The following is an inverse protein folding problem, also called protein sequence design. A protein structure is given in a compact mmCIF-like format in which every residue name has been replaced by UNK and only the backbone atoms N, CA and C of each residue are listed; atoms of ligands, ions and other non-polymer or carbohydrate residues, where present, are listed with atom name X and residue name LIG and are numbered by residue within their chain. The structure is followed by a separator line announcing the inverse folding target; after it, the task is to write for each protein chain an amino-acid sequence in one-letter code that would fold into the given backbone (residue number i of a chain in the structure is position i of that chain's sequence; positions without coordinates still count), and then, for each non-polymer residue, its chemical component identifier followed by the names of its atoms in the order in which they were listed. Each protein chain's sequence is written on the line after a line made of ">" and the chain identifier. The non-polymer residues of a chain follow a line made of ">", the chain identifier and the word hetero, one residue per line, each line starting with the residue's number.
data_IF_850846034031
#
_entry.id   IF_850846034031
#
_cell.length_a   1.000
_cell.length_b   1.000
_cell.length_c   1.000
_cell.angle_alpha   90.00
_cell.angle_beta   90.00
_cell.angle_gamma   90.00
#
_symmetry.space_group_name_H-M   'P 1'
#
loop_
_entity.id
_entity.type
_entity.pdbx_description
1 polymer ?
#
# COMPACT_ATOMS: atom_id res chain seq x y z
N UNK A 1 -10.86 21.12 1.43
CA UNK A 1 -11.59 19.62 1.48
C UNK A 1 -11.81 18.90 2.91
N UNK A 2 -10.83 18.82 3.57
CA UNK A 2 -10.82 17.94 4.97
C UNK A 2 -11.89 18.25 5.90
N UNK A 3 -12.40 20.33 6.08
CA UNK A 3 -13.26 20.88 7.35
C UNK A 3 -14.60 20.25 6.58
N UNK A 4 -15.06 20.03 4.97
CA UNK A 4 -16.22 19.50 4.41
C UNK A 4 -16.57 18.36 4.32
N UNK A 5 -15.55 17.44 4.81
CA UNK A 5 -15.76 15.89 4.97
C UNK A 5 -16.01 15.49 6.19
N UNK A 6 -15.47 16.43 7.48
CA UNK A 6 -15.85 16.16 8.95
C UNK A 6 -16.26 17.07 9.00
N UNK A 7 -17.20 18.29 8.82
CA UNK A 7 -18.42 19.32 9.37
C UNK A 7 -19.44 18.27 10.14
N UNK A 8 -20.23 17.48 9.18
CA UNK A 8 -21.56 16.90 9.87
C UNK A 8 -20.89 15.31 10.72
N UNK A 9 -19.70 15.80 11.33
CA UNK A 9 -19.24 14.47 11.86
C UNK A 9 -19.33 13.16 10.68
N UNK A 10 -20.05 12.49 11.81
CA UNK A 10 -20.19 10.51 10.84
C UNK A 10 -20.68 10.57 9.63
N UNK A 11 -21.57 11.37 9.78
CA UNK A 11 -22.75 11.30 8.85
C UNK A 11 -22.44 11.75 7.25
N UNK A 12 -21.29 12.75 7.01
CA UNK A 12 -20.55 13.56 6.03
C UNK A 12 -19.36 12.42 5.77
N UNK A 13 -18.57 12.23 6.80
CA UNK A 13 -17.14 11.59 6.86
C UNK A 13 -17.74 9.74 6.11
N UNK A 14 -19.06 9.30 6.80
CA UNK A 14 -19.06 8.26 5.61
C UNK A 14 -19.26 8.25 4.37
N UNK A 15 -20.22 9.31 4.23
CA UNK A 15 -19.88 9.20 2.51
C UNK A 15 -18.89 9.52 1.45
N UNK A 16 -18.06 10.83 2.08
CA UNK A 16 -16.93 10.69 1.64
C UNK A 16 -16.03 9.31 2.09
N UNK A 17 -15.86 8.37 2.92
CA UNK A 17 -15.15 7.34 2.94
C UNK A 17 -15.60 6.42 1.93
N UNK A 18 -16.63 6.38 1.92
CA UNK A 18 -16.57 5.33 0.67
C UNK A 18 -16.29 5.59 -0.29
N UNK A 19 -16.13 6.79 -1.46
CA UNK A 19 -15.24 7.28 -2.35
C UNK A 19 -13.81 6.81 -1.87
N UNK A 20 -13.15 7.68 -0.49
CA UNK A 20 -11.83 7.73 -0.31
C UNK A 20 -11.32 6.56 0.27
N UNK A 21 -12.06 5.70 0.44
CA UNK A 21 -11.59 4.15 0.65
C UNK A 21 -11.78 2.93 -0.07
N UNK A 22 -12.79 3.39 -1.08
CA UNK A 22 -12.84 2.03 -2.25
C UNK A 22 -11.66 2.97 -3.51
N UNK A 23 -11.90 3.48 -4.48
CA UNK A 23 -11.65 4.18 -5.15
C UNK A 23 -10.28 3.64 -5.11
N UNK A 24 -9.13 3.97 -4.05
CA UNK A 24 -7.76 3.41 -3.84
C UNK A 24 -7.54 2.03 -4.50
N UNK A 25 -8.32 0.96 -3.79
CA UNK A 25 -8.32 -0.48 -4.12
C UNK A 25 -8.67 -0.44 -5.66
N UNK A 26 -9.56 -0.16 -6.37
CA UNK A 26 -9.81 -0.15 -7.57
C UNK A 26 -9.00 0.55 -8.39
N UNK A 27 -8.08 1.61 -8.17
CA UNK A 27 -6.79 1.84 -8.77
C UNK A 27 -5.15 1.03 -8.39
N UNK A 28 -5.35 0.80 -7.18
CA UNK A 28 -4.40 -0.95 -7.05
C UNK A 28 -4.65 -1.74 -7.92
N UNK A 29 -5.64 -2.30 -7.89
CA UNK A 29 -5.57 -3.33 -8.82
C UNK A 29 -5.37 -3.24 -10.22
N UNK A 30 -6.23 -1.84 -11.25
CA UNK A 30 -5.79 -1.51 -12.24
C UNK A 30 -4.69 -1.44 -12.66
N UNK A 31 -3.66 -0.76 -11.71
CA UNK A 31 -2.37 -0.81 -11.86
C UNK A 31 -1.66 -1.83 -11.67
N UNK A 32 -2.38 -2.48 -10.99
CA UNK A 32 -1.33 -4.15 -10.55
C UNK A 32 -1.38 -4.69 -11.76
N UNK A 33 -3.05 -4.62 -12.35
CA UNK A 33 -3.05 -5.67 -13.69
C UNK A 33 -2.32 -4.77 -15.18
N UNK A 34 -1.60 -3.58 -15.03
CA UNK A 34 -0.70 -3.18 -15.79
C UNK A 34 0.41 -3.69 -15.44
N UNK A 35 1.20 -3.30 -14.04
CA UNK A 35 2.07 -3.37 -13.49
C UNK A 35 3.01 -4.67 -14.22
N UNK A 36 1.61 -5.93 -13.93
CA UNK A 36 2.21 -7.13 -14.17
C UNK A 36 2.73 -7.76 -15.34
N UNK A 37 1.97 -6.83 -16.32
CA UNK A 37 2.38 -6.95 -17.84
C UNK A 37 3.57 -6.52 -18.34
N UNK A 38 4.17 -5.41 -17.67
CA UNK A 38 5.37 -4.75 -18.35
C UNK A 38 6.51 -5.53 -17.95
N UNK A 39 7.09 -5.68 -19.21
CA UNK A 39 8.71 -6.05 -19.82
C UNK A 39 9.59 -6.00 -18.60
N UNK A 40 10.24 -7.00 -17.86
CA UNK A 40 11.19 -7.27 -16.86
C UNK A 40 10.14 -6.99 -15.17
N UNK A 41 9.34 -6.21 -15.60
CA UNK A 41 8.02 -7.07 -14.21
C UNK A 41 8.71 -8.10 -13.45
N UNK A 42 8.96 -9.27 -14.10
CA UNK A 42 9.63 -10.56 -13.62
C UNK A 42 10.59 -10.71 -12.78
N UNK A 43 11.83 -9.83 -13.12
CA UNK A 43 12.99 -9.21 -12.57
C UNK A 43 12.10 -9.10 -10.97
N UNK A 44 11.79 -7.86 -11.27
CA UNK A 44 11.10 -7.26 -9.87
C UNK A 44 10.68 -7.97 -8.98
N UNK A 45 9.70 -9.00 -8.83
CA UNK A 45 9.02 -10.21 -8.61
C UNK A 45 9.84 -11.33 -7.98
N UNK A 46 10.83 -11.45 -8.39
CA UNK A 46 12.02 -12.39 -8.00
C UNK A 46 12.93 -11.70 -7.20
N UNK A 47 12.82 -10.08 -6.95
CA UNK A 47 13.84 -9.74 -6.11
C UNK A 47 12.97 -9.67 -4.80
N UNK A 48 11.83 -9.46 -5.10
CA UNK A 48 10.44 -8.69 -4.14
C UNK A 48 10.36 -10.37 -3.05
N UNK A 49 10.43 -11.22 -3.76
CA UNK A 49 10.03 -12.68 -3.06
C UNK A 49 10.99 -13.69 -2.75
N UNK A 50 12.78 -13.10 -2.97
CA UNK A 50 13.50 -14.08 -2.46
C UNK A 50 13.94 -13.78 -1.38
N UNK A 51 13.81 -14.73 -0.36
CA UNK A 51 14.01 -14.76 0.93
C UNK A 51 15.65 -14.78 1.39
N UNK A 52 16.00 -14.06 2.15
CA UNK A 52 17.37 -13.65 2.51
C UNK A 52 17.34 -14.33 3.95
N UNK A 53 17.52 -15.57 4.07
CA UNK A 53 17.38 -15.92 5.29
C UNK A 53 18.33 -15.67 6.57
N UNK A 54 19.60 -15.14 6.07
CA UNK A 54 20.45 -14.36 6.95
C UNK A 54 20.16 -13.63 7.95
N UNK A 55 19.48 -12.40 7.22
CA UNK A 55 18.91 -10.95 7.62
C UNK A 55 17.82 -11.28 9.18
N UNK A 56 17.18 -12.84 9.04
CA UNK A 56 16.17 -13.26 10.22
C UNK A 56 17.29 -13.28 11.65
N UNK A 57 18.35 -13.18 11.52
CA UNK A 57 19.33 -13.34 12.40
C UNK A 57 19.48 -11.34 13.27
N UNK A 58 19.21 -10.67 12.41
CA UNK A 58 19.48 -9.41 12.34
C UNK A 58 18.40 -8.98 13.64
N UNK A 59 18.67 -8.10 14.62
CA UNK A 59 17.83 -7.55 15.26
C UNK A 59 16.82 -6.51 14.48
N UNK A 60 17.55 -5.55 13.71
CA UNK A 60 17.01 -4.42 13.17
C UNK A 60 15.80 -4.71 12.21
N UNK A 61 15.83 -6.26 11.32
CA UNK A 61 14.95 -6.66 10.63
C UNK A 61 13.46 -6.60 11.60
N UNK A 62 13.46 -7.14 12.76
CA UNK A 62 12.37 -7.10 13.52
C UNK A 62 11.90 -6.18 14.27
N UNK A 63 13.00 -4.78 14.88
CA UNK A 63 12.44 -3.66 15.01
C UNK A 63 11.85 -2.58 13.95
N UNK A 64 12.29 -3.35 12.76
CA UNK A 64 11.69 -2.50 11.57
C UNK A 64 10.35 -3.21 11.33
N UNK A 65 10.05 -4.69 11.08
CA UNK A 65 8.82 -5.24 11.02
C UNK A 65 7.83 -4.66 11.89
N UNK A 66 8.27 -4.57 13.28
CA UNK A 66 7.32 -4.57 14.41
C UNK A 66 7.20 -2.46 13.98
N UNK A 67 8.03 -1.88 13.75
CA UNK A 67 7.31 -0.70 13.67
C UNK A 67 6.71 -0.30 12.35
N UNK A 68 6.78 -1.13 11.22
CA UNK A 68 6.22 -1.04 10.10
C UNK A 68 4.94 -1.31 10.67
N UNK A 69 4.29 -2.70 11.01
CA UNK A 69 2.72 -2.69 11.36
C UNK A 69 2.79 -2.07 12.48
N UNK A 70 3.29 -1.56 13.45
CA UNK A 70 2.84 -0.36 14.41
C UNK A 70 1.76 0.70 13.83
N UNK A 71 2.88 1.32 12.88
CA UNK A 71 2.88 2.92 12.12
C UNK A 71 1.24 2.08 11.01
N UNK A 72 1.27 0.70 10.20
CA UNK A 72 0.58 0.53 9.38
C UNK A 72 -0.82 0.97 9.98
N UNK A 73 -1.06 -0.14 10.79
CA UNK A 73 -2.38 -0.21 11.52
C UNK A 73 -2.88 1.14 12.91
N UNK A 74 -1.83 1.84 13.01
CA UNK A 74 -2.26 3.15 13.70
C UNK A 74 -2.27 2.43 14.99
N UNK A 75 -2.35 1.72 15.28
CA UNK A 75 -3.11 1.57 17.34
C UNK A 75 -2.70 2.66 18.09
N UNK A 76 -1.49 3.02 18.02
CA UNK A 76 -1.60 4.27 19.03
C UNK A 76 -2.46 5.94 18.96
N UNK A 77 -2.59 6.16 17.79
CA UNK A 77 -2.85 7.44 17.41
C UNK A 77 -4.45 7.81 17.74
N UNK A 78 -5.08 6.68 18.38
CA UNK A 78 -6.26 7.63 19.46
C UNK A 78 -7.35 7.45 17.79
N UNK A 79 -7.28 7.53 16.92
CA UNK A 79 -8.26 7.41 15.66
C UNK A 79 -9.08 6.04 15.81
N UNK A 80 -8.59 4.64 15.76
CA UNK A 80 -9.32 3.67 15.69
C UNK A 80 -9.84 3.78 17.69
N UNK A 81 -9.36 4.12 18.46
CA UNK A 81 -10.16 3.91 19.68
C UNK A 81 -11.35 5.06 19.52
N UNK A 82 -11.25 6.76 18.93
CA UNK A 82 -12.73 7.12 18.41
C UNK A 82 -13.49 6.29 17.54
N UNK A 83 -13.36 6.01 16.77
CA UNK A 83 -14.07 4.98 15.41
C UNK A 83 -14.86 3.68 15.99
N UNK A 84 -13.72 3.16 17.50
CA UNK A 84 -14.63 2.03 18.19
C UNK A 84 -15.96 2.55 19.37
N UNK A 85 -15.33 3.71 19.66
CA UNK A 85 -16.41 4.06 20.58
C UNK A 85 -18.03 5.13 19.84
N UNK A 86 -17.51 4.55 18.54
CA UNK A 86 -19.41 4.65 17.64
C UNK A 86 -19.90 3.29 17.18
N UNK A 87 -19.04 2.64 18.29
CA UNK A 87 -19.86 0.70 17.71
C UNK A 87 -21.07 0.63 18.06
N UNK A 88 -22.26 -0.49 17.89
CA UNK A 88 -22.89 -0.86 19.25
C UNK A 88 -22.18 -1.35 20.06
N UNK A 89 -22.99 -1.25 20.91
CA UNK A 89 -21.99 -2.18 22.46
C UNK A 89 -21.97 -3.55 22.23
N UNK A 90 -23.23 -4.67 21.43
CA UNK A 90 -22.84 -5.80 21.46
C UNK A 90 -22.40 -6.21 19.84
N UNK A 91 -21.49 -5.21 19.23
CA UNK A 91 -20.92 -5.49 18.09
C UNK A 91 -19.47 -6.53 18.46
N UNK A 92 -19.71 -7.61 17.52
CA UNK A 92 -18.45 -8.06 17.71
C UNK A 92 -16.78 -7.51 16.67
N UNK A 93 -16.21 -7.04 17.56
CA UNK A 93 -14.99 -6.30 17.72
C UNK A 93 -13.77 -6.71 17.09
N UNK A 94 -13.47 -8.73 17.86
CA UNK A 94 -12.71 -9.57 17.23
C UNK A 94 -12.29 -9.65 15.71
N UNK A 95 -13.90 -10.08 15.31
CA UNK A 95 -14.26 -9.53 13.61
C UNK A 95 -13.47 -9.08 13.02
N UNK A 96 -14.00 -7.29 13.44
CA UNK A 96 -13.51 -6.52 12.78
C UNK A 96 -11.98 -6.67 12.72
N UNK A 97 -11.12 -6.28 13.66
CA UNK A 97 -9.91 -6.30 14.54
C UNK A 97 -9.57 -7.29 13.24
N UNK A 98 -9.92 -8.25 13.12
CA UNK A 98 -9.48 -9.08 12.27
C UNK A 98 -9.30 -8.91 10.83
N UNK A 99 -10.44 -8.83 10.87
CA UNK A 99 -10.78 -7.87 9.07
C UNK A 99 -9.60 -7.12 8.80
N UNK A 100 -9.87 -5.60 9.58
CA UNK A 100 -8.64 -4.63 8.81
C UNK A 100 -7.41 -5.36 8.85
N UNK A 101 -7.37 -5.82 10.02
CA UNK A 101 -6.08 -6.73 10.42
C UNK A 101 -5.25 -7.21 8.75
N UNK A 102 -6.04 -8.09 8.37
CA UNK A 102 -6.02 -9.00 7.36
C UNK A 102 -6.16 -8.06 5.84
N UNK A 103 -7.24 -7.17 6.00
CA UNK A 103 -7.29 -6.18 4.47
C UNK A 103 -5.82 -5.51 4.72
N UNK A 104 -5.46 -5.00 5.60
CA UNK A 104 -3.76 -4.11 5.64
C UNK A 104 -2.71 -4.90 4.95
N UNK A 105 -2.88 -5.78 5.74
CA UNK A 105 -1.68 -6.77 5.45
C UNK A 105 -1.73 -7.04 3.71
N UNK A 106 -3.22 -7.54 3.48
CA UNK A 106 -3.47 -8.22 2.29
C UNK A 106 -3.09 -6.86 0.98
N UNK A 107 -3.37 -5.48 1.52
CA UNK A 107 -3.49 -4.38 0.87
C UNK A 107 -1.47 -3.90 0.41
N UNK A 108 -1.09 -3.96 1.50
CA UNK A 108 0.48 -4.33 2.01
C UNK A 108 1.35 -4.80 0.63
N UNK A 109 0.96 -5.84 0.19
CA UNK A 109 1.47 -6.86 -0.18
C UNK A 109 1.38 -6.86 -1.75
N UNK A 110 -0.18 -6.28 -1.58
CA UNK A 110 -0.24 -5.74 -2.95
C UNK A 110 0.02 -4.73 -4.12
N UNK A 111 0.51 -3.46 -3.05
CA UNK A 111 1.25 -2.50 -3.17
C UNK A 111 2.52 -2.76 -3.27
N UNK A 112 3.48 -3.86 -2.43
CA UNK A 112 4.49 -4.06 -2.58
C UNK A 112 4.83 -4.94 -4.57
N UNK A 113 3.81 -5.82 -4.89
CA UNK A 113 4.02 -6.29 -5.75
C UNK A 113 4.20 -5.47 -6.91
N UNK A 114 3.27 -4.27 -6.60
CA UNK A 114 2.77 -3.02 -8.07
C UNK A 114 4.51 -2.36 -7.80
N UNK A 115 4.70 -1.99 -7.02
CA UNK A 115 5.96 -1.45 -6.72
C UNK A 115 7.07 -2.10 -7.71
N UNK A 116 7.00 -3.19 -7.04
CA UNK A 116 8.71 -4.15 -7.42
C UNK A 116 8.62 -4.52 -8.76
N UNK A 117 7.12 -4.68 -9.22
CA UNK A 117 7.03 -4.97 -10.55
C UNK A 117 6.92 -3.85 -11.61
N UNK A 118 6.91 -2.61 -11.25
CA UNK A 118 7.39 -1.77 -11.66
C UNK A 118 8.52 -1.12 -11.21
N UNK A 119 9.35 -1.34 -10.54
CA UNK A 119 10.55 -0.87 -10.47
C UNK A 119 11.57 -2.32 -11.65
N UNK A 120 11.18 -3.58 -11.34
CA UNK A 120 11.45 -4.42 -12.21
C UNK A 120 11.82 -3.86 -13.67
N UNK A 121 10.86 -2.86 -14.34
CA UNK A 121 10.62 -2.65 -15.07
C UNK A 121 11.80 -1.25 -15.81
N UNK A 122 11.47 -0.52 -14.73
CA UNK A 122 12.39 0.47 -15.08
C UNK A 122 14.21 0.39 -15.17
N UNK A 123 14.11 -0.96 -13.99
CA UNK A 123 15.59 -1.42 -14.15
C UNK A 123 16.20 -1.59 -15.52
N UNK A 124 14.98 -2.67 -16.76
CA UNK A 124 15.40 -3.23 -17.37
C UNK A 124 15.19 -1.99 -18.80
N UNK A 125 14.51 -1.03 -18.34
CA UNK A 125 14.88 0.33 -19.54
C UNK A 125 15.94 0.76 -19.31
N UNK A 126 16.63 1.09 -17.93
CA UNK A 126 17.57 1.62 -17.46
C UNK A 126 18.62 1.03 -17.82
N UNK A 127 18.54 -0.39 -18.25
CA UNK A 127 19.76 -1.28 -18.36
C UNK A 127 20.48 -1.59 -16.81
N UNK A 128 19.95 -1.40 -15.47
CA UNK A 128 20.73 -1.45 -13.98
C UNK A 128 20.38 -2.34 -13.44
N UNK A 129 20.60 -2.51 -12.67
CA UNK A 129 20.38 -3.45 -11.55
C UNK A 129 19.10 -3.33 -10.96
N UNK A 130 18.16 -3.96 -10.27
CA UNK A 130 17.53 -3.51 -9.32
C UNK A 130 17.69 -2.33 -8.67
N UNK A 131 18.66 -3.07 -7.34
CA UNK A 131 19.25 -2.30 -6.27
C UNK A 131 19.22 -0.96 -6.73
N UNK A 132 20.38 -0.73 -7.83
CA UNK A 132 20.27 0.57 -8.06
C UNK A 132 19.06 1.81 -8.31
N UNK A 133 18.08 0.85 -8.40
CA UNK A 133 16.73 1.96 -9.00
C UNK A 133 15.73 1.91 -7.57
N UNK A 134 16.35 1.12 -6.52
CA UNK A 134 15.73 0.85 -5.16
C UNK A 134 16.24 2.52 -4.33
N UNK A 135 14.95 3.64 -3.82
CA UNK A 135 15.44 4.51 -3.74
C UNK A 135 14.34 4.22 -2.29
N UNK A 136 15.01 4.72 -0.98
CA UNK A 136 14.49 5.04 0.72
C UNK A 136 13.74 6.29 0.50
N UNK A 137 12.20 6.12 1.52
CA UNK A 137 11.49 7.35 1.00
C UNK A 137 10.51 7.54 0.30
N UNK A 138 9.44 8.23 0.72
CA UNK A 138 8.30 8.39 -0.18
C UNK A 138 8.92 9.23 -1.70
N UNK A 139 10.18 9.65 -2.06
CA UNK A 139 10.24 9.54 -3.36
C UNK A 139 10.25 8.72 -4.28
N UNK A 140 10.33 7.45 -4.01
CA UNK A 140 10.00 5.83 -4.48
C UNK A 140 8.23 5.71 -5.59
N UNK A 141 7.30 6.55 -4.77
CA UNK A 141 5.48 6.73 -5.05
C UNK A 141 5.81 7.64 -6.25
N UNK A 142 6.86 8.54 -6.24
CA UNK A 142 6.82 9.84 -7.49
C UNK A 142 8.02 9.45 -8.73
N UNK A 143 7.94 7.98 -8.94
CA UNK A 143 8.50 7.42 -9.71
C UNK A 143 7.93 5.93 -10.12
N UNK A 144 7.41 5.30 -9.27
CA UNK A 144 6.86 3.45 -9.52
C UNK A 144 5.05 4.09 -10.36
N UNK A 145 4.29 5.30 -9.43
CA UNK A 145 3.33 5.46 -10.14
C UNK A 145 2.99 6.28 -11.26
N UNK A 146 4.06 7.29 -11.79
CA UNK A 146 3.83 7.97 -12.99
C UNK A 146 4.63 7.31 -14.06
N UNK A 147 5.30 6.26 -13.70
CA UNK A 147 5.82 5.03 -14.48
C UNK A 147 5.01 4.23 -15.16
N UNK A 148 4.33 3.78 -14.49
CA UNK A 148 2.90 2.44 -14.34
C UNK A 148 2.00 3.18 -15.19
N UNK A 149 2.09 4.70 -14.14
CA UNK A 149 0.63 5.50 -15.27
C UNK A 149 0.70 5.45 -16.94
N UNK A 150 2.38 5.99 -17.09
CA UNK A 150 2.72 6.49 -18.54
C UNK A 150 2.58 5.47 -19.49
N UNK A 151 2.20 4.08 -19.09
CA UNK A 151 2.76 2.76 -19.88
C UNK A 151 1.44 2.40 -20.19
N UNK A 152 0.19 3.02 -19.76
CA UNK A 152 -1.34 2.59 -19.75
C UNK A 152 -1.39 3.35 -20.62
N UNK A 153 -2.99 2.93 -21.39
CA UNK A 153 -3.43 3.30 -22.22
C UNK A 153 -4.16 4.58 -21.80
N UNK A 154 -4.50 5.62 -22.88
CA UNK A 154 -4.97 6.71 -22.48
C UNK A 154 -4.05 7.35 -20.91
N UNK A 155 -2.95 7.42 -21.07
CA UNK A 155 -2.43 7.63 -19.59
C UNK A 155 -2.87 9.14 -19.11
N UNK A 156 -3.19 9.84 -19.98
CA UNK A 156 -3.79 11.30 -19.34
C UNK A 156 -4.97 11.13 -18.04
N UNK A 157 -5.78 9.83 -18.29
CA UNK A 157 -7.12 9.53 -17.64
C UNK A 157 -6.69 8.80 -15.97
N UNK A 158 -5.39 8.66 -16.19
CA UNK A 158 -4.92 7.88 -14.83
C UNK A 158 -4.24 9.13 -13.86
#
# INVERSE_FOLDING_TARGET
>A
MVYFAIWKSIKSSAKVRYLTATLPFILILVFLGRALTLDGADKGLRYFFRPKWELLGEANVWINAAAQNFNSIGISFGSMISFASYNKYNNNILHDTLAVSAINAATSLLVGILAFSTIGNIALEQNTNIEDVISDGPGLIFVVYPQAIAKMPASQLW
#
